data_IF_937377572298
#
_entry.id   IF_937377572298
#
_cell.length_a   1.000
_cell.length_b   1.000
_cell.length_c   1.000
_cell.angle_alpha   90.00
_cell.angle_beta   90.00
_cell.angle_gamma   90.00
#
_symmetry.space_group_name_H-M   'P 1'
#
loop_
_entity.id
_entity.type
_entity.pdbx_description
1 polymer ?
#
# COMPACT_ATOMS: atom_id res chain seq x y z
N UNK A 1 -62.50 21.46 2.66
CA UNK A 1 -60.97 22.34 3.33
C UNK A 1 -60.70 21.09 4.25
N UNK A 2 -59.50 20.48 4.02
CA UNK A 2 -58.95 19.61 4.79
C UNK A 2 -57.65 20.36 5.81
N UNK A 3 -57.91 19.66 6.72
CA UNK A 3 -56.53 20.57 8.09
C UNK A 3 -56.59 19.48 8.94
N UNK A 4 -54.96 19.31 9.12
CA UNK A 4 -54.29 18.95 9.92
C UNK A 4 -54.39 17.17 10.89
N UNK A 5 -53.90 16.12 10.45
CA UNK A 5 -52.81 15.63 11.12
C UNK A 5 -51.58 15.19 10.76
N UNK A 6 -50.76 15.71 11.27
CA UNK A 6 -49.50 15.71 10.73
C UNK A 6 -48.33 15.58 12.44
N UNK A 7 -49.31 14.29 13.17
CA UNK A 7 -48.16 14.51 14.51
C UNK A 7 -47.12 13.21 14.70
N UNK A 8 -46.47 14.04 14.40
CA UNK A 8 -44.53 13.72 14.40
C UNK A 8 -44.62 12.06 14.37
N UNK A 9 -43.98 11.95 13.01
CA UNK A 9 -43.73 10.74 12.60
C UNK A 9 -41.97 10.60 13.55
N UNK A 10 -41.66 9.67 14.75
CA UNK A 10 -40.61 10.21 14.87
C UNK A 10 -39.51 9.40 14.30
N UNK A 11 -38.47 10.13 14.16
CA UNK A 11 -37.04 9.63 13.95
C UNK A 11 -36.66 8.27 13.97
N UNK A 12 -37.02 7.39 12.55
CA UNK A 12 -36.70 5.89 12.65
C UNK A 12 -35.11 6.21 12.31
N UNK A 13 -34.21 6.53 12.65
CA UNK A 13 -32.81 5.55 12.49
C UNK A 13 -32.97 4.34 11.79
N UNK A 14 -32.67 4.48 10.33
CA UNK A 14 -32.11 3.69 9.74
C UNK A 14 -30.86 3.87 9.28
N UNK A 15 -29.99 3.50 10.58
CA UNK A 15 -28.78 2.34 10.56
C UNK A 15 -28.41 2.45 9.07
N UNK A 16 -27.73 3.57 9.30
CA UNK A 16 -26.26 4.08 8.16
C UNK A 16 -24.96 2.55 8.40
N UNK A 17 -25.60 1.83 7.59
CA UNK A 17 -24.52 0.57 7.88
C UNK A 17 -23.51 1.24 6.80
N UNK A 18 -22.40 1.26 8.49
CA UNK A 18 -21.28 1.56 7.81
C UNK A 18 -20.64 0.54 7.59
N UNK A 19 -20.35 0.35 6.61
CA UNK A 19 -19.82 -0.27 5.82
C UNK A 19 -18.17 -0.56 6.42
N UNK A 20 -17.81 -1.44 7.26
CA UNK A 20 -16.57 -1.48 7.26
C UNK A 20 -15.67 -2.03 6.59
N UNK A 21 -14.82 -0.59 6.48
CA UNK A 21 -13.69 -0.32 5.25
C UNK A 21 -12.87 -1.70 5.22
N UNK A 22 -12.95 -2.46 3.50
CA UNK A 22 -12.40 -3.68 3.45
C UNK A 22 -11.01 -3.29 4.31
N UNK A 23 -10.25 -4.44 4.99
CA UNK A 23 -9.36 -4.06 5.79
C UNK A 23 -8.01 -3.79 4.73
N UNK A 24 -7.35 -2.55 5.29
CA UNK A 24 -6.74 -1.92 4.25
C UNK A 24 -5.30 -3.03 3.58
N UNK A 25 -5.19 -3.05 1.94
CA UNK A 25 -4.44 -4.11 1.25
C UNK A 25 -3.10 -4.43 1.98
N UNK A 26 -2.54 -5.61 2.00
CA UNK A 26 -0.98 -6.07 2.69
C UNK A 26 -0.45 -5.08 1.30
N UNK A 27 1.15 -4.62 1.98
CA UNK A 27 2.43 -4.43 1.63
C UNK A 27 2.83 -5.38 0.50
N UNK A 28 3.29 -5.23 -0.72
CA UNK A 28 3.62 -6.56 -1.30
C UNK A 28 5.11 -6.81 -1.12
N UNK A 29 5.66 -5.74 -0.89
CA UNK A 29 7.37 -6.18 -0.44
C UNK A 29 7.59 -6.53 0.93
N UNK A 30 6.35 -5.91 1.96
CA UNK A 30 7.53 -6.06 3.78
C UNK A 30 6.21 -6.70 4.53
N UNK A 31 5.10 -7.39 3.12
CA UNK A 31 3.54 -7.81 4.37
C UNK A 31 2.76 -7.29 4.77
N UNK A 32 3.52 -6.30 5.65
CA UNK A 32 2.62 -5.24 6.60
C UNK A 32 0.62 -4.72 6.09
N UNK A 33 0.48 -4.64 6.75
CA UNK A 33 -1.05 -3.63 6.39
C UNK A 33 -0.54 -2.60 5.85
N UNK A 34 -1.36 -1.84 4.69
CA UNK A 34 -1.13 -0.49 4.55
C UNK A 34 -1.65 0.47 5.23
N UNK A 35 -1.31 1.53 5.62
CA UNK A 35 -2.05 2.25 6.32
C UNK A 35 -2.87 3.27 5.37
N UNK A 36 -3.07 4.86 5.52
CA UNK A 36 -4.11 5.77 4.87
C UNK A 36 -3.29 6.06 3.28
N UNK A 37 -2.03 5.67 3.61
CA UNK A 37 -1.09 6.32 2.39
C UNK A 37 -0.82 5.07 1.68
N UNK A 38 -1.14 4.79 0.60
CA UNK A 38 -1.03 3.29 -0.60
C UNK A 38 -0.09 3.86 -1.89
N UNK A 39 0.68 3.62 -2.15
CA UNK A 39 1.28 4.05 -3.11
C UNK A 39 1.25 2.63 -4.84
N UNK A 40 0.89 2.55 -5.55
CA UNK A 40 0.80 1.68 -6.53
C UNK A 40 2.33 1.64 -7.12
N UNK A 41 2.69 0.28 -6.98
CA UNK A 41 4.04 0.26 -7.76
C UNK A 41 3.87 -1.00 -8.91
N UNK A 42 4.99 -0.41 -9.34
CA UNK A 42 5.27 -1.66 -11.14
C UNK A 42 5.91 -2.50 -10.83
N UNK A 43 6.01 -3.64 -10.15
CA UNK A 43 6.89 -4.50 -9.89
C UNK A 43 7.51 -4.69 -11.18
N UNK A 44 6.97 -4.98 -12.38
CA UNK A 44 7.28 -4.77 -13.68
C UNK A 44 7.94 -3.30 -14.31
N UNK A 45 8.92 -2.79 -14.80
CA UNK A 45 8.49 -1.30 -14.94
C UNK A 45 7.95 -1.43 -16.19
N UNK A 46 7.03 -0.31 -16.75
CA UNK A 46 6.32 -0.29 -17.80
C UNK A 46 7.05 -0.30 -19.04
N UNK A 47 8.50 0.44 -19.45
CA UNK A 47 8.92 0.36 -20.75
C UNK A 47 9.68 -1.16 -20.76
N UNK A 48 9.52 -2.25 -19.88
CA UNK A 48 9.80 -3.54 -20.24
C UNK A 48 8.18 -4.56 -20.16
N UNK A 49 7.17 -3.41 -20.34
CA UNK A 49 5.96 -4.25 -20.39
C UNK A 49 5.53 -4.70 -19.27
N UNK A 50 5.76 -4.47 -18.45
CA UNK A 50 4.82 -4.27 -17.20
C UNK A 50 3.67 -3.90 -17.07
N UNK A 51 2.77 -4.28 -16.48
CA UNK A 51 0.81 -3.69 -16.75
C UNK A 51 0.67 -4.02 -15.34
N UNK A 52 1.18 -4.95 -14.36
CA UNK A 52 0.75 -4.93 -12.70
C UNK A 52 0.97 -3.98 -11.78
N UNK A 53 -0.15 -3.79 -11.17
CA UNK A 53 -0.01 -3.15 -9.92
C UNK A 53 0.17 -3.25 -8.56
N UNK A 54 0.38 -3.25 -7.66
CA UNK A 54 0.54 -3.54 -6.49
C UNK A 54 0.70 -2.52 -5.65
N UNK A 55 -0.04 -2.95 -4.11
CA UNK A 55 0.03 -1.85 -3.05
C UNK A 55 1.05 -1.93 -2.44
N UNK A 56 1.75 -0.65 -2.27
CA UNK A 56 2.65 -0.88 -1.56
C UNK A 56 3.44 0.72 -0.78
N UNK A 57 4.05 0.38 0.65
CA UNK A 57 4.28 1.99 1.29
C UNK A 57 5.08 2.64 0.35
N UNK A 58 5.44 3.97 0.65
CA UNK A 58 6.33 4.78 -0.03
C UNK A 58 7.38 4.76 0.22
N UNK A 59 7.70 4.11 1.77
CA UNK A 59 9.46 3.69 2.03
C UNK A 59 9.98 2.45 1.09
N UNK A 60 8.58 1.69 1.47
CA UNK A 60 9.18 0.39 0.52
C UNK A 60 9.68 0.82 -0.89
N UNK A 61 9.06 1.39 -1.51
CA UNK A 61 9.29 1.72 -2.61
C UNK A 61 10.55 2.07 -2.89
N UNK A 62 10.69 3.29 -2.18
CA UNK A 62 12.18 4.24 -2.36
C UNK A 62 13.19 3.57 -1.74
N UNK A 63 12.93 2.29 -0.92
CA UNK A 63 14.06 1.18 -0.64
C UNK A 63 14.20 0.82 -1.73
N UNK A 64 13.24 0.47 -2.88
CA UNK A 64 13.44 -0.91 -3.57
C UNK A 64 13.99 0.11 -4.75
N UNK A 65 13.39 0.90 -5.21
CA UNK A 65 14.65 1.44 -6.42
C UNK A 65 15.72 2.37 -6.25
N UNK A 66 15.66 2.45 -4.64
CA UNK A 66 17.32 2.56 -4.79
C UNK A 66 18.47 1.54 -4.53
N UNK A 67 17.87 0.06 -3.97
CA UNK A 67 18.51 -0.83 -4.42
C UNK A 67 18.69 -1.50 -5.85
N UNK A 68 17.54 -1.62 -6.53
CA UNK A 68 17.55 -2.20 -8.17
C UNK A 68 17.64 -1.08 -8.60
N UNK A 69 18.34 -1.99 -9.72
CA UNK A 69 17.71 -1.38 -11.39
C UNK A 69 16.51 -1.54 -12.13
N UNK A 70 16.10 -0.91 -13.24
CA UNK A 70 14.85 -1.42 -13.89
C UNK A 70 15.32 -2.88 -14.32
N UNK A 71 16.30 -3.22 -15.00
CA UNK A 71 17.02 -4.69 -15.27
C UNK A 71 16.90 -5.57 -14.60
N UNK A 72 17.00 -5.46 -13.30
CA UNK A 72 16.82 -6.67 -11.98
C UNK A 72 15.91 -6.76 -11.83
N UNK A 73 14.73 -5.48 -11.53
CA UNK A 73 13.25 -5.57 -11.04
C UNK A 73 12.54 -6.12 -12.23
N UNK A 74 13.12 -5.70 -13.48
CA UNK A 74 12.42 -7.03 -14.81
C UNK A 74 12.68 -8.72 -14.42
N UNK A 75 14.00 -9.04 -14.37
CA UNK A 75 14.38 -10.32 -14.19
C UNK A 75 13.68 -10.48 -12.91
N UNK A 76 13.25 -10.33 -11.88
CA UNK A 76 12.44 -10.39 -10.47
C UNK A 76 10.98 -10.75 -10.60
N UNK A 77 10.79 -9.80 -11.21
CA UNK A 77 9.17 -9.59 -11.77
C UNK A 77 8.38 -9.26 -10.70
N UNK A 78 7.53 -10.05 -10.74
CA UNK A 78 6.49 -10.38 -9.78
C UNK A 78 6.93 -11.19 -8.28
N UNK A 79 8.00 -11.70 -8.50
CA UNK A 79 9.16 -12.66 -7.82
C UNK A 79 9.32 -11.76 -6.51
N UNK A 80 8.61 -11.75 -5.49
CA UNK A 80 8.99 -10.84 -3.73
C UNK A 80 10.51 -11.59 -3.12
N UNK A 81 9.90 -13.03 -3.04
CA UNK A 81 11.38 -13.79 -2.47
C UNK A 81 12.58 -13.70 -2.74
N UNK A 82 12.51 -13.42 -4.43
CA UNK A 82 13.84 -13.13 -5.16
C UNK A 82 14.81 -12.01 -4.93
N UNK A 83 13.23 -10.99 -4.34
CA UNK A 83 13.91 -9.35 -4.09
C UNK A 83 14.14 -9.52 -2.51
N UNK A 84 14.18 -10.51 -1.63
CA UNK A 84 14.03 -10.54 -0.22
C UNK A 84 15.37 -11.45 -0.13
N UNK A 85 15.68 -12.29 -0.88
CA UNK A 85 17.54 -12.52 -0.88
C UNK A 85 18.31 -11.52 -0.90
N UNK A 86 17.70 -10.12 -1.26
CA UNK A 86 18.56 -9.33 -0.93
C UNK A 86 19.27 -8.82 0.19
N UNK A 87 20.32 -9.17 0.68
CA UNK A 87 20.95 -8.69 2.05
C UNK A 87 20.46 -7.30 2.56
N UNK A 88 20.39 -6.17 1.86
CA UNK A 88 20.01 -4.56 2.15
C UNK A 88 18.80 -5.14 2.02
N UNK A 89 17.52 -5.44 1.18
CA UNK A 89 16.66 -5.58 1.36
C UNK A 89 15.49 -6.50 2.61
N UNK A 90 16.05 -7.35 2.93
CA UNK A 90 15.93 -8.44 4.15
C UNK A 90 16.18 -7.66 5.74
N UNK A 91 17.54 -6.57 5.29
CA UNK A 91 17.42 -6.00 6.67
C UNK A 91 16.59 -4.96 7.28
N UNK A 92 16.36 -4.39 5.73
CA UNK A 92 15.12 -3.47 5.77
C UNK A 92 13.80 -3.49 5.88
N UNK A 93 13.13 -5.05 5.57
CA UNK A 93 12.22 -5.88 5.64
C UNK A 93 12.29 -5.74 7.63
N UNK A 94 13.09 -6.14 7.81
CA UNK A 94 12.93 -6.97 9.24
C UNK A 94 13.09 -5.56 10.43
N UNK A 95 13.64 -4.71 9.80
CA UNK A 95 13.83 -2.97 10.12
C UNK A 95 12.14 -2.29 10.29
N UNK A 96 11.96 -2.49 9.08
CA UNK A 96 10.40 -2.31 9.08
C UNK A 96 9.40 -2.42 9.35
N UNK A 97 9.47 -3.78 10.11
CA UNK A 97 8.47 -5.14 10.59
C UNK A 97 8.08 -4.32 11.79
N UNK A 98 8.85 -3.39 12.54
CA UNK A 98 8.08 -2.97 14.00
C UNK A 98 7.81 -1.56 13.92
N UNK A 99 7.59 -0.89 12.64
CA UNK A 99 7.40 0.85 12.56
C UNK A 99 5.87 0.07 12.33
N UNK A 100 5.14 1.88 12.54
CA UNK A 100 3.76 2.12 11.92
C UNK A 100 3.46 2.09 10.63
N UNK A 101 2.06 1.34 9.99
CA UNK A 101 2.19 1.23 8.32
C UNK A 101 2.37 2.99 7.96
N UNK A 102 1.58 3.86 8.67
CA UNK A 102 1.86 5.31 7.37
C UNK A 102 3.33 5.57 8.00
N UNK A 103 4.07 5.18 7.92
CA UNK A 103 5.77 5.33 8.71
C UNK A 103 6.28 5.72 7.43
N UNK A 104 6.71 7.06 7.31
CA UNK A 104 7.45 7.70 6.35
C UNK A 104 8.75 8.18 6.75
N UNK A 105 10.02 8.10 5.58
CA UNK A 105 11.14 8.22 6.40
C UNK A 105 11.58 8.48 4.78
N UNK A 106 12.57 9.68 4.67
CA UNK A 106 13.57 10.21 3.58
C UNK A 106 14.59 9.01 3.94
N UNK A 107 14.69 8.27 2.54
CA UNK A 107 16.11 7.22 2.20
C UNK A 107 17.06 8.38 1.54
N UNK A 108 17.82 8.35 2.06
CA UNK A 108 18.83 9.16 1.36
C UNK A 108 19.59 8.53 0.26
N UNK A 109 19.19 9.17 -0.75
CA UNK A 109 19.70 8.43 -2.51
C UNK A 109 21.07 8.58 -2.01
N UNK A 110 21.85 7.64 -2.07
CA UNK A 110 23.07 7.11 -2.65
C UNK A 110 23.08 7.94 -3.88
N UNK A 111 24.51 8.81 -3.84
CA UNK A 111 24.92 9.14 -5.44
C UNK A 111 25.44 8.31 -6.32
N UNK A 112 25.15 7.89 -7.34
CA UNK A 112 25.39 7.13 -8.43
C UNK A 112 26.76 7.84 -9.06
#
# INVERSE_FOLDING_TARGET
>A
MARKYSKHGPYEDVHREEAEAPPPPPCWLCGRPTGTTIVWHHPVPKSRGGRDVVPMHGICQQTLIANFTNSELQRHGMDVEGLLLHPPIRKFVDWVANKDPDFTATITKKQR
#
